data_IF_002076714824
#
_entry.id   IF_002076714824
#
_cell.length_a   1.000
_cell.length_b   1.000
_cell.length_c   1.000
_cell.angle_alpha   90.00
_cell.angle_beta   90.00
_cell.angle_gamma   90.00
#
_symmetry.space_group_name_H-M   'P 1'
#
loop_
_entity.id
_entity.type
_entity.pdbx_description
1 polymer ?
#
# COMPACT_ATOMS: atom_id res chain seq x y z
N UNK A 1 55.25 44.09 15.07
CA UNK A 1 54.65 43.23 13.75
C UNK A 1 53.70 41.73 14.91
N UNK A 2 52.71 42.04 14.30
CA UNK A 2 51.94 40.40 14.52
C UNK A 2 51.80 39.81 15.94
N UNK A 3 50.43 39.33 16.44
CA UNK A 3 49.48 38.94 15.83
C UNK A 3 48.31 39.53 17.04
N UNK A 4 46.99 40.24 16.27
CA UNK A 4 45.45 39.88 16.94
C UNK A 4 44.70 38.74 15.94
N UNK A 5 44.22 38.26 16.59
CA UNK A 5 42.70 38.37 15.84
C UNK A 5 42.06 36.65 17.31
N UNK A 6 40.91 37.19 18.35
CA UNK A 6 39.39 37.49 18.12
C UNK A 6 39.20 35.78 18.02
N UNK A 7 38.46 35.39 19.36
CA UNK A 7 37.61 35.01 18.85
C UNK A 7 36.50 35.54 18.70
N UNK A 8 35.75 34.77 17.47
CA UNK A 8 34.18 34.98 17.30
C UNK A 8 34.17 33.70 16.07
N UNK A 9 33.09 32.80 16.37
CA UNK A 9 31.94 32.85 15.88
C UNK A 9 31.24 32.83 14.47
N UNK A 10 30.51 31.73 14.01
CA UNK A 10 29.76 31.57 12.82
C UNK A 10 29.87 31.01 11.53
N UNK A 11 29.33 29.40 11.88
CA UNK A 11 28.34 29.52 11.12
C UNK A 11 28.47 29.61 9.40
N UNK A 12 29.39 28.82 8.58
CA UNK A 12 29.19 28.61 7.21
C UNK A 12 29.97 27.85 6.28
N UNK A 13 29.38 26.95 5.67
CA UNK A 13 28.05 26.45 5.38
C UNK A 13 28.11 25.28 4.91
N UNK A 14 26.50 24.69 5.14
CA UNK A 14 25.63 23.82 4.94
C UNK A 14 25.18 24.34 3.80
N UNK A 15 25.71 24.80 2.56
CA UNK A 15 24.45 25.26 0.98
C UNK A 15 24.83 24.34 0.04
N UNK A 16 25.08 23.44 -0.05
CA UNK A 16 25.32 22.33 -1.34
C UNK A 16 24.56 21.15 -1.42
N UNK A 17 22.96 21.04 -0.72
CA UNK A 17 21.72 20.25 -1.82
C UNK A 17 21.34 21.25 -2.44
N UNK A 18 21.71 21.93 -3.51
CA UNK A 18 21.26 23.05 -4.65
C UNK A 18 20.34 21.35 -5.05
N UNK A 19 18.92 21.77 -5.24
CA UNK A 19 17.94 20.17 -5.74
C UNK A 19 18.34 20.50 -7.45
N UNK A 20 18.48 19.70 -7.86
CA UNK A 20 18.59 18.95 -8.89
C UNK A 20 16.62 18.77 -9.40
N UNK A 21 16.69 19.79 -10.35
CA UNK A 21 15.37 20.38 -10.51
C UNK A 21 14.24 19.70 -10.49
N UNK A 22 13.15 19.15 -9.55
CA UNK A 22 12.11 18.81 -9.30
C UNK A 22 11.09 19.73 -9.93
N UNK A 23 10.36 19.79 -11.29
CA UNK A 23 9.44 19.73 -11.62
C UNK A 23 7.92 20.52 -10.79
N UNK A 24 7.61 21.34 -10.09
CA UNK A 24 6.84 22.14 -9.16
C UNK A 24 5.01 21.99 -9.57
N UNK A 25 5.20 20.89 -10.53
CA UNK A 25 3.88 20.36 -11.23
C UNK A 25 3.43 19.21 -9.93
N UNK A 26 4.23 18.27 -9.39
CA UNK A 26 3.73 16.96 -8.65
C UNK A 26 2.95 17.52 -7.40
N UNK A 27 3.00 18.32 -6.93
CA UNK A 27 2.91 17.99 -5.52
C UNK A 27 0.83 18.17 -5.27
N UNK A 28 0.48 18.04 -6.67
CA UNK A 28 -1.43 18.35 -6.82
C UNK A 28 -1.69 16.68 -6.89
N UNK A 29 -0.45 16.23 -8.15
CA UNK A 29 -0.76 14.98 -8.57
C UNK A 29 -0.79 13.80 -7.62
N UNK A 30 0.35 13.86 -6.53
CA UNK A 30 0.56 13.07 -5.93
C UNK A 30 -0.32 13.00 -5.10
N UNK A 31 -0.95 13.32 -4.30
CA UNK A 31 -2.27 13.28 -2.99
C UNK A 31 -3.61 12.85 -3.79
N UNK A 32 -3.86 13.22 -5.22
CA UNK A 32 -4.95 12.82 -5.78
C UNK A 32 -4.51 11.16 -6.17
N UNK A 33 -3.42 10.98 -6.43
CA UNK A 33 -3.48 8.93 -6.88
C UNK A 33 -3.18 8.24 -5.60
N UNK A 34 -2.20 9.08 -4.28
CA UNK A 34 -2.52 8.61 -3.65
C UNK A 34 -4.40 8.05 -2.84
N UNK A 35 -4.87 9.46 -2.92
CA UNK A 35 -6.27 9.39 -2.31
C UNK A 35 -7.01 7.96 -3.36
N UNK A 36 -7.17 8.06 -4.63
CA UNK A 36 -7.50 6.92 -5.80
C UNK A 36 -7.16 5.86 -5.17
N UNK A 37 -5.79 5.42 -5.06
CA UNK A 37 -4.84 4.42 -4.52
C UNK A 37 -6.12 3.47 -3.06
N UNK A 38 -6.32 4.86 -2.17
CA UNK A 38 -6.92 4.34 -1.20
C UNK A 38 -8.48 3.66 -1.12
N UNK A 39 -8.98 4.71 -2.49
CA UNK A 39 -10.51 3.92 -2.54
C UNK A 39 -10.33 2.52 -3.36
N UNK A 40 -9.12 2.56 -4.51
CA UNK A 40 -9.03 1.02 -4.62
C UNK A 40 -9.00 0.17 -3.51
N UNK A 41 -8.16 0.34 -2.42
CA UNK A 41 -7.93 -0.78 -1.75
C UNK A 41 -9.27 -0.82 -1.22
N UNK A 42 -10.09 0.19 -0.56
CA UNK A 42 -11.20 -0.22 0.42
C UNK A 42 -12.50 -0.99 -0.71
N UNK A 43 -12.58 -0.27 -2.20
CA UNK A 43 -13.50 -1.20 -2.87
C UNK A 43 -12.86 -2.64 -2.77
N UNK A 44 -11.43 -3.02 -3.10
CA UNK A 44 -11.60 -4.87 -2.61
C UNK A 44 -11.91 -5.23 -1.61
N UNK A 45 -11.22 -4.70 -0.71
CA UNK A 45 -11.71 -5.12 0.88
C UNK A 45 -12.88 -4.99 1.33
N UNK A 46 -13.87 -4.07 0.67
CA UNK A 46 -15.24 -4.09 0.59
C UNK A 46 -16.22 -5.14 0.23
N UNK A 47 -15.49 -5.94 -1.36
CA UNK A 47 -15.68 -7.10 -2.09
C UNK A 47 -15.17 -8.22 -1.37
N UNK A 48 -13.90 -8.51 -0.55
CA UNK A 48 -14.01 -9.74 -0.03
C UNK A 48 -14.63 -9.47 1.20
N UNK A 49 -15.20 -8.84 2.18
CA UNK A 49 -16.01 -9.00 3.51
C UNK A 49 -16.98 -9.67 2.64
N UNK A 50 -17.76 -9.11 1.73
CA UNK A 50 -18.76 -9.45 1.03
C UNK A 50 -19.09 -10.75 0.68
N UNK A 51 -17.86 -11.24 0.08
CA UNK A 51 -18.00 -13.10 -0.48
C UNK A 51 -17.18 -14.08 0.11
N UNK A 52 -16.80 -13.45 1.85
CA UNK A 52 -16.43 -14.20 2.63
C UNK A 52 -17.36 -15.20 3.64
N UNK A 53 -18.67 -14.72 3.53
CA UNK A 53 -20.25 -14.81 4.40
C UNK A 53 -20.62 -16.63 3.97
N UNK A 54 -20.36 -16.84 2.58
CA UNK A 54 -20.42 -18.51 2.47
C UNK A 54 -19.37 -19.11 3.13
N UNK A 55 -18.27 -18.95 3.90
CA UNK A 55 -17.35 -19.94 4.29
C UNK A 55 -17.39 -19.40 5.42
N UNK A 56 -17.82 -18.64 6.49
CA UNK A 56 -17.83 -18.80 7.90
C UNK A 56 -18.07 -19.61 8.72
N UNK A 57 -18.95 -20.21 8.29
CA UNK A 57 -19.64 -21.94 9.22
C UNK A 57 -19.03 -22.76 8.10
N UNK A 58 -18.49 -22.75 6.53
CA UNK A 58 -17.94 -23.94 6.13
C UNK A 58 -16.70 -24.91 6.55
N UNK A 59 -16.93 -25.97 5.90
CA UNK A 59 -15.74 -27.06 6.58
C UNK A 59 -14.55 -26.53 5.53
N UNK A 60 -14.78 -25.79 4.12
CA UNK A 60 -12.86 -25.91 3.79
C UNK A 60 -12.36 -25.12 4.58
N UNK A 61 -10.95 -25.15 4.73
CA UNK A 61 -9.95 -24.39 5.46
C UNK A 61 -10.04 -22.70 4.87
N UNK A 62 -9.15 -22.42 5.69
CA UNK A 62 -9.16 -20.95 5.48
C UNK A 62 -8.97 -20.33 4.21
N UNK A 63 -7.59 -20.96 4.10
CA UNK A 63 -6.40 -19.95 3.00
C UNK A 63 -7.32 -20.77 1.65
N UNK A 64 -7.56 -22.07 1.75
CA UNK A 64 -8.75 -22.34 0.08
C UNK A 64 -9.86 -21.48 0.62
N UNK A 65 -10.59 -21.28 1.10
CA UNK A 65 -11.83 -20.72 1.14
C UNK A 65 -11.33 -18.71 0.90
N UNK A 66 -10.18 -18.67 1.25
CA UNK A 66 -9.38 -17.32 0.47
C UNK A 66 -9.47 -16.94 -0.33
N UNK A 67 -8.44 -18.03 -0.84
CA UNK A 67 -8.32 -17.86 -2.31
C UNK A 67 -9.31 -17.53 -3.30
N UNK A 68 -10.33 -18.73 -2.58
CA UNK A 68 -11.83 -18.52 -3.81
C UNK A 68 -12.39 -16.98 -3.92
N UNK A 69 -12.12 -16.47 -2.32
CA UNK A 69 -12.73 -14.89 -2.04
C UNK A 69 -12.28 -14.14 -2.79
N UNK A 70 -10.91 -14.12 -2.80
CA UNK A 70 -9.91 -13.39 -3.75
C UNK A 70 -9.79 -13.36 -5.59
N UNK A 71 -10.12 -14.62 -5.41
CA UNK A 71 -10.39 -15.20 -7.06
C UNK A 71 -11.81 -13.79 -7.38
N UNK A 72 -12.93 -14.46 -6.62
CA UNK A 72 -14.11 -13.78 -6.87
C UNK A 72 -14.02 -12.05 -7.05
N UNK A 73 -13.17 -11.64 -6.00
CA UNK A 73 -13.07 -10.12 -6.41
C UNK A 73 -11.80 -9.43 -7.10
N UNK A 74 -11.42 -10.11 -7.92
CA UNK A 74 -10.19 -10.22 -8.62
C UNK A 74 -10.57 -8.78 -9.83
N UNK A 75 -11.68 -8.40 -10.07
CA UNK A 75 -11.84 -7.19 -10.57
C UNK A 75 -11.86 -5.99 -10.37
N UNK A 76 -11.73 -6.17 -8.58
CA UNK A 76 -11.45 -4.51 -8.09
C UNK A 76 -9.66 -5.10 -7.67
N UNK A 77 -9.43 -6.28 -7.68
CA UNK A 77 -7.30 -6.48 -7.42
C UNK A 77 -6.85 -5.79 -8.71
N UNK A 78 -7.71 -6.09 -9.74
CA UNK A 78 -6.81 -5.70 -10.65
C UNK A 78 -7.24 -4.07 -11.47
N UNK A 79 -7.92 -3.48 -10.79
CA UNK A 79 -8.68 -1.83 -10.93
C UNK A 79 -7.32 -1.40 -10.16
N UNK A 80 -6.78 -1.81 -8.93
CA UNK A 80 -5.47 -1.71 -7.96
C UNK A 80 -4.38 -1.53 -8.44
N UNK A 81 -4.37 -2.65 -9.18
CA UNK A 81 -2.68 -3.28 -9.87
C UNK A 81 -2.76 -2.21 -10.99
N UNK A 82 -3.62 -1.94 -11.94
CA UNK A 82 -3.17 -0.85 -12.90
C UNK A 82 -3.32 0.27 -12.72
N UNK A 83 -3.66 1.32 -11.02
CA UNK A 83 -3.08 2.12 -10.88
C UNK A 83 -1.98 2.58 -10.02
N UNK A 84 -2.00 1.12 -8.83
CA UNK A 84 -0.62 0.98 -8.51
C UNK A 84 0.51 0.13 -9.04
N UNK A 85 0.71 -0.09 -10.34
CA UNK A 85 1.65 -0.85 -10.88
C UNK A 85 1.74 -0.15 -12.58
N UNK A 86 2.16 1.24 -12.94
CA UNK A 86 1.88 1.87 -13.63
C UNK A 86 2.77 1.39 -14.47
N UNK A 87 4.29 0.67 -14.06
CA UNK A 87 5.46 0.35 -15.36
C UNK A 87 5.24 -1.36 -15.60
N UNK A 88 4.19 -2.05 -15.17
CA UNK A 88 3.55 -3.08 -15.25
C UNK A 88 4.46 -4.46 -14.73
N UNK A 89 5.55 -3.92 -14.06
CA UNK A 89 6.28 -4.57 -13.19
C UNK A 89 5.35 -6.20 -12.35
N UNK A 90 5.56 -7.54 -13.28
CA UNK A 90 5.13 -8.48 -12.76
C UNK A 90 4.99 -8.93 -11.16
N UNK A 91 6.26 -8.36 -9.84
CA UNK A 91 6.47 -8.75 -8.56
C UNK A 91 4.95 -7.94 -7.88
N UNK A 92 4.91 -6.76 -8.36
CA UNK A 92 3.81 -5.81 -8.13
C UNK A 92 2.69 -6.00 -8.13
N UNK A 93 2.06 -6.58 -9.42
CA UNK A 93 1.18 -7.30 -9.61
C UNK A 93 0.62 -8.36 -8.77
N UNK A 94 1.98 -9.38 -8.66
CA UNK A 94 1.54 -10.77 -8.15
C UNK A 94 1.83 -10.50 -6.91
N UNK A 95 2.40 -9.46 -5.85
CA UNK A 95 2.41 -9.33 -4.30
C UNK A 95 1.21 -8.67 -4.22
N UNK A 96 -0.13 -7.62 -5.15
CA UNK A 96 -1.17 -7.26 -4.68
C UNK A 96 -1.93 -8.56 -4.87
N UNK A 97 -2.16 -8.99 -5.58
CA UNK A 97 -3.03 -10.26 -5.92
C UNK A 97 -2.50 -11.34 -4.16
N UNK A 98 -1.58 -11.55 -3.75
CA UNK A 98 -1.17 -11.99 -2.54
C UNK A 98 -1.57 -11.49 -1.68
N UNK A 99 -1.66 -9.83 -1.33
CA UNK A 99 -2.11 -9.36 0.01
C UNK A 99 -3.61 -9.51 -0.20
N UNK A 100 -4.57 -9.39 -1.41
CA UNK A 100 -5.71 -10.23 -1.36
C UNK A 100 -5.76 -11.09 -1.00
N UNK A 101 -5.51 -12.19 -0.66
CA UNK A 101 -5.65 -13.56 -0.15
C UNK A 101 -5.78 -13.31 0.90
N UNK A 102 -4.04 -12.90 1.78
CA UNK A 102 -3.82 -12.52 2.98
C UNK A 102 -5.10 -11.97 3.75
N UNK A 103 -5.52 -10.76 3.01
CA UNK A 103 -6.70 -10.51 3.69
C UNK A 103 -7.80 -11.06 3.37
N UNK A 104 -7.92 -11.60 2.89
CA UNK A 104 -9.68 -12.91 2.61
C UNK A 104 -9.21 -13.75 4.10
N UNK A 105 -7.77 -14.21 3.62
CA UNK A 105 -7.48 -15.41 5.29
C UNK A 105 -7.81 -14.41 6.33
N UNK A 106 -7.50 -13.71 7.11
CA UNK A 106 -7.46 -12.85 7.76
C UNK A 106 -8.95 -12.33 8.12
N UNK A 107 -9.78 -11.61 7.33
CA UNK A 107 -11.08 -11.28 7.58
C UNK A 107 -12.26 -12.83 7.73
N UNK A 108 -11.70 -13.66 6.96
CA UNK A 108 -12.64 -14.99 6.91
C UNK A 108 -12.17 -15.73 8.56
N UNK A 109 -10.77 -15.73 9.06
CA UNK A 109 -10.52 -15.96 10.29
C UNK A 109 -11.21 -14.67 11.64
N UNK A 110 -11.49 -13.98 11.35
CA UNK A 110 -11.85 -13.22 12.21
C UNK A 110 -13.35 -13.28 12.05
N UNK A 111 -14.14 -13.62 10.95
CA UNK A 111 -15.42 -14.17 10.79
C UNK A 111 -15.87 -15.31 11.71
N UNK A 112 -14.82 -16.55 11.47
CA UNK A 112 -15.02 -17.59 12.35
C UNK A 112 -14.94 -17.50 13.70
N UNK A 113 -14.62 -15.61 14.40
CA UNK A 113 -13.90 -16.04 16.04
C UNK A 113 -12.85 -16.30 15.93
N UNK A 114 -11.91 -16.07 15.41
CA UNK A 114 -10.36 -16.14 15.67
C UNK A 114 -9.32 -15.73 16.12
N UNK A 115 -8.79 -14.94 17.29
CA UNK A 115 -8.02 -14.22 17.53
C UNK A 115 -6.83 -13.51 17.14
N UNK A 116 -6.66 -12.28 16.73
CA UNK A 116 -5.54 -12.09 15.98
C UNK A 116 -4.10 -12.39 16.28
N UNK A 117 -3.48 -13.27 15.32
CA UNK A 117 -2.35 -13.61 15.64
C UNK A 117 -1.89 -12.50 14.59
N UNK A 118 -0.41 -11.64 14.85
CA UNK A 118 0.43 -11.03 13.85
C UNK A 118 1.60 -11.97 13.69
#
# INVERSE_FOLDING_TARGET
>A
MRRLMLAAASLLTLAACSGQGYSVNSEYEYPRQVAQTGKLYAARDACLKRNVQPFVNGPADPETAARIVAATCEMETAKLIAVSNPSGAADVAEAIRKDSEFRATGILLRARGAPQTN
#
